data_IF_151231719378
#
_entry.id   IF_151231719378
#
_cell.length_a   1.000
_cell.length_b   1.000
_cell.length_c   1.000
_cell.angle_alpha   90.00
_cell.angle_beta   90.00
_cell.angle_gamma   90.00
#
_symmetry.space_group_name_H-M   'P 1'
#
loop_
_entity.id
_entity.type
_entity.pdbx_description
1 polymer ?
#
# COMPACT_ATOMS: atom_id res chain seq x y z
N UNK A 1 -16.74 -49.57 0.89
CA UNK A 1 -15.42 -49.66 2.44
C UNK A 1 -14.17 -48.96 0.91
N UNK A 2 -14.32 -47.77 0.91
CA UNK A 2 -13.36 -46.50 0.01
C UNK A 2 -13.45 -45.50 0.20
N UNK A 3 -12.45 -44.98 1.04
CA UNK A 3 -12.23 -43.70 1.58
C UNK A 3 -11.90 -42.66 0.73
N UNK A 4 -12.58 -41.36 0.47
CA UNK A 4 -11.97 -40.47 -0.39
C UNK A 4 -11.05 -40.25 0.84
N UNK A 5 -9.61 -40.08 0.19
CA UNK A 5 -8.29 -39.10 1.17
C UNK A 5 -8.78 -37.86 0.78
N UNK A 6 -8.78 -36.91 1.91
CA UNK A 6 -9.18 -35.61 2.20
C UNK A 6 -7.89 -34.44 1.62
N UNK A 7 -7.92 -34.13 0.70
CA UNK A 7 -6.20 -33.29 0.18
C UNK A 7 -5.91 -32.61 1.12
N UNK A 8 -5.43 -32.21 2.23
CA UNK A 8 -5.41 -30.99 2.88
C UNK A 8 -4.08 -30.20 2.15
N UNK A 9 -4.35 -29.25 1.41
CA UNK A 9 -4.11 -28.28 0.80
C UNK A 9 -4.51 -27.19 -0.41
N UNK A 10 -3.95 -26.42 -0.45
CA UNK A 10 -4.67 -25.17 -1.52
C UNK A 10 -4.55 -25.64 -2.78
N UNK A 11 -5.27 -25.62 -3.91
CA UNK A 11 -5.47 -26.49 -5.26
C UNK A 11 -6.29 -25.78 -5.73
N UNK A 12 -5.59 -25.65 -7.17
CA UNK A 12 -6.12 -25.15 -8.71
C UNK A 12 -6.87 -26.23 -9.12
N UNK A 13 -8.25 -26.60 -9.26
CA UNK A 13 -8.73 -28.14 -10.16
C UNK A 13 -9.70 -27.74 -10.62
N UNK A 14 -9.93 -28.04 -11.99
CA UNK A 14 -10.93 -27.28 -12.77
C UNK A 14 -11.83 -28.48 -13.36
N UNK A 15 -12.85 -28.81 -11.86
CA UNK A 15 -13.64 -29.83 -11.83
C UNK A 15 -14.65 -29.87 -12.90
N UNK A 16 -14.76 -29.14 -13.85
CA UNK A 16 -15.95 -28.98 -15.07
C UNK A 16 -15.12 -29.20 -16.31
N UNK A 17 -15.86 -30.29 -16.99
CA UNK A 17 -15.62 -31.09 -18.45
C UNK A 17 -16.40 -29.64 -19.42
N UNK A 18 -15.60 -28.62 -19.64
CA UNK A 18 -15.92 -27.69 -20.87
C UNK A 18 -15.25 -27.34 -21.87
N UNK A 19 -15.65 -27.39 -23.09
CA UNK A 19 -14.73 -27.50 -24.25
C UNK A 19 -13.46 -26.62 -24.80
N UNK A 20 -13.30 -25.58 -23.84
CA UNK A 20 -12.32 -24.57 -24.20
C UNK A 20 -12.29 -23.72 -22.75
N UNK A 21 -10.69 -23.46 -22.63
CA UNK A 21 -9.88 -22.97 -21.47
C UNK A 21 -9.96 -22.26 -21.09
N UNK A 22 -10.40 -20.90 -21.97
CA UNK A 22 -10.43 -19.49 -21.52
C UNK A 22 -11.77 -19.41 -20.52
N UNK A 23 -12.90 -20.12 -20.54
CA UNK A 23 -14.22 -19.62 -20.31
C UNK A 23 -14.43 -20.15 -18.76
N UNK A 24 -13.22 -21.30 -18.17
CA UNK A 24 -13.00 -21.49 -17.06
C UNK A 24 -13.36 -20.70 -16.13
N UNK A 25 -14.48 -20.74 -15.03
CA UNK A 25 -14.20 -19.77 -13.47
C UNK A 25 -13.26 -20.01 -12.84
N UNK A 26 -12.65 -19.69 -12.31
CA UNK A 26 -11.47 -19.99 -11.29
C UNK A 26 -12.08 -19.83 -9.89
N UNK A 27 -12.59 -21.17 -9.35
CA UNK A 27 -13.30 -21.78 -8.46
C UNK A 27 -11.83 -22.06 -7.31
N UNK A 28 -11.55 -21.24 -6.39
CA UNK A 28 -10.41 -21.31 -5.24
C UNK A 28 -11.53 -21.99 -3.69
N UNK A 29 -11.11 -23.36 -3.87
CA UNK A 29 -11.42 -24.07 -2.62
C UNK A 29 -10.28 -23.44 -1.66
N UNK A 30 -11.10 -23.41 -0.11
CA UNK A 30 -10.42 -23.32 0.79
C UNK A 30 -10.72 -24.42 2.16
N UNK A 31 -10.02 -24.70 3.16
CA UNK A 31 -9.39 -26.39 3.94
C UNK A 31 -10.96 -26.67 4.37
N UNK A 32 -12.41 -25.67 4.50
CA UNK A 32 -13.77 -25.93 4.60
C UNK A 32 -14.51 -25.84 3.84
N UNK A 33 -14.17 -25.77 2.25
CA UNK A 33 -14.87 -25.84 1.08
C UNK A 33 -14.95 -24.68 -0.16
N UNK A 34 -15.90 -24.43 -0.93
CA UNK A 34 -15.58 -23.91 -2.18
C UNK A 34 -16.14 -21.95 -1.70
N UNK A 35 -15.22 -21.07 -1.72
CA UNK A 35 -14.91 -19.74 -1.30
C UNK A 35 -15.47 -19.15 -2.32
N UNK A 36 -17.19 -19.05 -2.21
CA UNK A 36 -18.48 -18.37 -3.26
C UNK A 36 -18.07 -16.63 -2.35
N UNK A 37 -18.78 -15.75 -3.12
CA UNK A 37 -18.46 -14.31 -2.95
C UNK A 37 -19.70 -13.82 -2.03
N UNK A 38 -20.28 -15.00 -1.65
CA UNK A 38 -22.11 -14.35 -1.27
C UNK A 38 -21.83 -14.64 0.45
N UNK A 39 -21.97 -13.84 1.24
CA UNK A 39 -22.39 -13.94 2.58
C UNK A 39 -23.71 -14.37 2.66
N UNK A 40 -24.36 -15.20 3.32
CA UNK A 40 -25.50 -15.61 4.32
C UNK A 40 -25.73 -15.24 5.55
N UNK A 41 -26.80 -14.39 5.76
CA UNK A 41 -27.66 -13.99 6.88
C UNK A 41 -28.41 -14.95 6.78
N UNK A 42 -28.60 -15.82 8.25
CA UNK A 42 -29.49 -15.93 8.90
C UNK A 42 -29.46 -16.62 10.03
N UNK A 43 -29.72 -15.90 11.27
CA UNK A 43 -29.94 -16.63 12.63
C UNK A 43 -30.22 -18.36 13.27
N UNK A 44 -29.72 -18.22 14.44
CA UNK A 44 -30.23 -18.92 15.52
C UNK A 44 -29.18 -19.71 15.99
N UNK A 45 -28.60 -19.50 17.10
CA UNK A 45 -28.62 -20.34 18.52
C UNK A 45 -27.13 -21.28 18.43
N UNK A 46 -26.12 -21.18 19.37
CA UNK A 46 -25.20 -21.89 20.37
C UNK A 46 -23.68 -21.21 20.21
N UNK A 47 -23.23 -20.95 21.27
CA UNK A 47 -22.02 -20.72 21.53
C UNK A 47 -20.69 -21.85 20.94
N UNK A 48 -19.96 -20.87 20.51
CA UNK A 48 -18.66 -21.09 20.66
C UNK A 48 -17.82 -20.08 20.71
N UNK A 49 -17.15 -20.02 21.90
CA UNK A 49 -16.07 -18.86 22.25
C UNK A 49 -15.20 -18.40 21.26
N UNK A 50 -15.49 -17.32 21.01
CA UNK A 50 -14.63 -16.66 19.82
C UNK A 50 -13.30 -15.94 20.84
N UNK A 51 -12.55 -16.95 20.82
CA UNK A 51 -11.26 -15.89 21.09
C UNK A 51 -10.88 -14.24 20.89
N UNK A 52 -10.70 -13.92 21.60
CA UNK A 52 -10.63 -12.09 21.80
C UNK A 52 -9.10 -12.28 21.45
N UNK A 53 -8.93 -11.70 20.19
CA UNK A 53 -7.56 -10.94 19.75
C UNK A 53 -7.22 -9.87 19.81
N UNK A 54 -6.94 -9.03 20.37
CA UNK A 54 -6.87 -7.17 20.24
C UNK A 54 -5.89 -7.02 19.75
N UNK A 55 -5.88 -7.45 18.32
CA UNK A 55 -5.10 -6.28 17.30
C UNK A 55 -5.81 -6.65 15.62
N UNK A 56 -6.51 -5.86 15.52
CA UNK A 56 -7.15 -5.51 14.15
C UNK A 56 -7.12 -4.19 13.39
N UNK A 57 -6.28 -3.15 14.24
CA UNK A 57 -5.99 -1.86 14.05
C UNK A 57 -5.46 -1.82 12.76
N UNK A 58 -4.54 -1.94 11.49
CA UNK A 58 -4.20 -1.72 10.41
C UNK A 58 -4.62 -2.26 9.02
N UNK A 59 -5.21 -3.48 9.00
CA UNK A 59 -5.75 -4.30 7.57
C UNK A 59 -6.88 -4.43 7.34
N UNK A 60 -8.31 -3.69 8.70
CA UNK A 60 -9.90 -3.66 8.56
C UNK A 60 -9.72 -2.29 8.21
N UNK A 61 -8.93 -1.55 8.43
CA UNK A 61 -8.59 -0.23 7.87
C UNK A 61 -8.43 0.11 6.59
N UNK A 62 -7.71 -0.84 5.37
CA UNK A 62 -7.15 -0.56 4.49
C UNK A 62 -8.54 -1.49 3.90
N UNK A 63 -8.85 -2.55 4.35
CA UNK A 63 -9.68 -3.87 3.51
C UNK A 63 -11.11 -2.81 3.68
N UNK A 64 -11.54 -2.25 4.42
CA UNK A 64 -13.19 -2.05 4.62
C UNK A 64 -13.17 -1.04 4.27
N UNK A 65 -12.40 0.16 4.25
CA UNK A 65 -12.33 0.81 3.26
C UNK A 65 -12.56 0.67 1.58
N UNK A 66 -11.42 -0.43 1.01
CA UNK A 66 -12.48 -1.14 -0.06
C UNK A 66 -13.21 -1.24 -0.37
N UNK A 67 -13.95 -2.17 0.59
CA UNK A 67 -15.52 -2.76 0.57
C UNK A 67 -16.29 -2.21 1.00
N UNK A 68 -16.52 -0.88 1.83
CA UNK A 68 -17.68 -0.75 2.03
C UNK A 68 -17.56 0.81 1.35
N UNK A 69 -16.94 1.09 -0.02
CA UNK A 69 -17.37 2.44 -0.74
C UNK A 69 -18.60 2.37 -1.54
N UNK A 70 -19.22 1.15 -1.19
CA UNK A 70 -20.67 1.61 -1.69
C UNK A 70 -22.02 2.05 -0.81
N UNK A 71 -21.85 3.15 -1.34
CA UNK A 71 -23.63 3.56 -0.73
C UNK A 71 -24.83 3.45 -2.10
N UNK A 72 -25.36 2.45 -0.71
CA UNK A 72 -26.55 1.88 -1.54
C UNK A 72 -27.92 2.07 -1.60
N UNK A 73 -27.78 3.63 -1.26
CA UNK A 73 -29.35 4.47 -1.25
C UNK A 73 -29.04 5.64 -2.17
N UNK A 74 -28.95 5.70 -3.66
CA UNK A 74 -29.57 7.24 -4.24
C UNK A 74 -28.70 6.96 -5.38
N UNK A 75 -28.16 5.86 -5.93
CA UNK A 75 -26.98 6.05 -7.25
C UNK A 75 -28.10 4.97 -8.20
N UNK A 76 -29.05 5.75 -9.06
CA UNK A 76 -29.41 4.50 -10.02
C UNK A 76 -28.58 3.98 -11.15
N UNK A 77 -28.23 2.85 -11.20
CA UNK A 77 -27.54 1.81 -11.77
C UNK A 77 -26.87 2.34 -13.57
N UNK A 78 -27.27 3.54 -13.66
CA UNK A 78 -27.84 3.64 -14.99
C UNK A 78 -26.70 5.61 -15.20
N UNK A 79 -26.36 5.51 -16.46
CA UNK A 79 -25.68 7.10 -16.84
C UNK A 79 -26.85 7.58 -15.99
N UNK A 80 -26.35 9.31 -16.52
CA UNK A 80 -26.85 10.35 -15.56
C UNK A 80 -27.77 10.85 -17.42
N UNK A 81 -28.69 10.78 -17.53
CA UNK A 81 -29.66 11.71 -18.45
C UNK A 81 -29.16 12.91 -19.11
N UNK A 82 -28.89 13.93 -18.11
CA UNK A 82 -28.15 15.54 -18.58
C UNK A 82 -27.43 15.97 -17.30
N UNK A 83 -26.48 16.87 -18.11
CA UNK A 83 -25.57 17.33 -17.29
C UNK A 83 -25.93 17.60 -15.82
N UNK A 84 -27.21 18.27 -15.64
CA UNK A 84 -27.28 18.88 -14.13
C UNK A 84 -27.57 17.97 -13.37
N UNK A 85 -28.35 16.77 -14.38
CA UNK A 85 -28.26 15.47 -13.23
C UNK A 85 -27.23 14.76 -12.86
N UNK A 86 -26.03 14.32 -14.23
CA UNK A 86 -24.65 14.19 -14.13
C UNK A 86 -24.00 15.04 -12.65
N UNK A 87 -23.95 15.77 -12.61
CA UNK A 87 -23.64 17.22 -11.53
C UNK A 87 -24.34 17.04 -10.01
N UNK A 88 -25.47 16.66 -10.01
CA UNK A 88 -26.40 16.80 -8.76
C UNK A 88 -25.94 15.37 -8.17
N UNK A 89 -25.73 14.02 -9.20
CA UNK A 89 -25.78 12.62 -8.92
C UNK A 89 -24.50 12.42 -8.05
N UNK A 90 -23.17 13.01 -9.03
CA UNK A 90 -22.04 12.95 -8.95
C UNK A 90 -21.68 13.84 -7.20
N UNK A 91 -22.33 15.17 -6.89
CA UNK A 91 -22.45 15.87 -6.10
C UNK A 91 -22.62 15.04 -4.46
N UNK A 92 -23.92 14.21 -4.56
CA UNK A 92 -24.98 13.39 -3.53
C UNK A 92 -23.48 12.39 -3.46
N UNK A 93 -22.96 11.55 -4.42
CA UNK A 93 -22.09 10.52 -3.96
C UNK A 93 -20.85 11.09 -3.30
N UNK A 94 -20.22 11.95 -3.66
CA UNK A 94 -19.23 13.22 -2.89
C UNK A 94 -19.56 13.12 -1.69
N UNK A 95 -20.91 14.17 -1.23
CA UNK A 95 -20.75 14.53 0.05
C UNK A 95 -21.26 12.83 0.81
N UNK A 96 -21.82 12.26 0.28
CA UNK A 96 -22.39 10.90 1.64
C UNK A 96 -20.99 10.28 1.99
N UNK A 97 -19.90 10.29 0.71
CA UNK A 97 -18.65 8.97 0.76
C UNK A 97 -17.84 10.34 1.74
N UNK A 98 -17.51 11.34 1.97
CA UNK A 98 -17.05 12.04 3.02
C UNK A 98 -17.63 12.01 3.89
N UNK A 99 -18.87 12.12 4.37
CA UNK A 99 -19.62 12.08 5.45
C UNK A 99 -19.45 10.27 6.11
N UNK A 100 -19.60 9.69 5.43
CA UNK A 100 -19.15 8.19 5.53
C UNK A 100 -17.88 8.22 6.18
N UNK A 101 -17.12 8.05 5.26
CA UNK A 101 -15.15 8.56 6.20
C UNK A 101 -15.16 8.90 7.38
N UNK A 102 -15.83 10.54 7.44
CA UNK A 102 -16.25 11.15 8.44
C UNK A 102 -16.58 10.88 10.10
N UNK A 103 -17.90 9.75 10.10
CA UNK A 103 -18.11 8.89 10.41
C UNK A 103 -17.62 8.06 10.98
N UNK A 104 -17.24 7.03 10.29
CA UNK A 104 -16.46 5.97 10.78
C UNK A 104 -14.85 6.60 11.70
N UNK A 105 -14.28 8.01 11.40
CA UNK A 105 -13.45 8.13 12.18
C UNK A 105 -14.37 8.75 13.49
N UNK A 106 -15.45 9.28 13.78
CA UNK A 106 -15.53 9.45 14.79
C UNK A 106 -16.70 8.36 15.99
N UNK A 107 -16.72 7.35 15.39
CA UNK A 107 -18.20 6.34 15.97
C UNK A 107 -16.89 5.41 16.02
N UNK A 108 -15.69 4.79 15.71
CA UNK A 108 -15.31 3.86 15.81
C UNK A 108 -15.05 4.20 17.59
N UNK A 109 -15.29 2.97 18.18
CA UNK A 109 -15.39 3.38 19.43
C UNK A 109 -13.90 2.26 20.09
N UNK A 110 -13.45 1.61 19.15
CA UNK A 110 -12.08 0.75 19.20
C UNK A 110 -10.79 1.90 19.08
N UNK A 111 -11.07 3.16 18.73
CA UNK A 111 -9.72 4.15 18.64
C UNK A 111 -9.37 4.46 19.94
N UNK A 112 -8.35 4.62 20.15
CA UNK A 112 -7.86 5.50 21.19
C UNK A 112 -8.10 7.28 21.61
N UNK A 113 -7.98 8.11 22.51
CA UNK A 113 -8.87 9.11 22.16
C UNK A 113 -7.44 10.08 21.39
N UNK A 114 -5.86 9.43 21.32
CA UNK A 114 -4.80 9.85 20.57
C UNK A 114 -4.47 9.53 18.90
N UNK A 115 -5.12 8.23 18.39
CA UNK A 115 -5.73 7.68 17.63
C UNK A 115 -6.45 8.84 16.80
N UNK A 116 -7.80 8.85 17.61
CA UNK A 116 -9.07 9.93 17.10
C UNK A 116 -8.43 11.23 16.81
N UNK A 117 -7.65 12.01 17.34
CA UNK A 117 -6.77 12.91 17.31
C UNK A 117 -5.63 13.28 16.13
N UNK A 118 -5.21 12.11 16.14
CA UNK A 118 -4.27 12.17 14.81
C UNK A 118 -4.95 11.89 13.91
N UNK A 119 -5.97 11.23 13.53
CA UNK A 119 -7.22 10.65 12.25
C UNK A 119 -7.59 12.11 11.94
N UNK A 120 -8.04 12.89 13.01
CA UNK A 120 -8.70 14.47 12.59
C UNK A 120 -7.59 15.35 12.02
N UNK A 121 -6.81 14.99 12.62
CA UNK A 121 -5.57 15.87 11.80
C UNK A 121 -5.11 15.51 10.69
N UNK A 122 -5.07 13.99 10.10
CA UNK A 122 -4.58 13.77 8.71
C UNK A 122 -5.75 13.84 8.02
N UNK A 123 -7.04 13.93 8.33
CA UNK A 123 -8.22 14.04 8.01
C UNK A 123 -8.00 15.27 6.02
N UNK A 124 -7.21 16.41 6.48
CA UNK A 124 -7.52 17.21 5.57
C UNK A 124 -6.28 17.10 4.46
N UNK A 125 -5.39 15.96 4.96
CA UNK A 125 -4.40 15.74 3.93
C UNK A 125 -4.91 14.41 3.09
N UNK A 126 -5.86 13.68 4.08
CA UNK A 126 -6.36 12.55 3.19
C UNK A 126 -7.23 13.12 2.08
N UNK A 127 -8.37 13.94 2.58
CA UNK A 127 -8.68 14.52 1.76
C UNK A 127 -8.41 15.05 0.44
N UNK A 128 -7.40 16.18 0.35
CA UNK A 128 -6.43 16.48 -0.81
C UNK A 128 -5.82 15.39 -1.42
N UNK A 129 -5.50 13.95 -0.44
CA UNK A 129 -4.90 13.03 -1.27
C UNK A 129 -6.04 12.57 -2.36
N UNK A 130 -7.05 12.16 -1.46
CA UNK A 130 -8.24 11.17 -2.26
C UNK A 130 -8.76 11.92 -3.56
N UNK A 131 -8.40 13.92 -3.16
CA UNK A 131 -9.12 14.31 -4.08
C UNK A 131 -7.96 14.78 -5.42
N UNK A 132 -7.34 14.16 -5.23
CA UNK A 132 -6.05 14.33 -6.57
C UNK A 132 -5.38 12.89 -7.10
N UNK A 133 -5.50 11.83 -6.23
CA UNK A 133 -5.12 10.74 -6.86
C UNK A 133 -6.67 9.60 -7.15
N UNK A 134 -6.46 9.72 -8.28
CA UNK A 134 -8.03 8.62 -8.85
C UNK A 134 -7.48 7.04 -8.85
N UNK A 135 -8.46 6.26 -8.02
CA UNK A 135 -7.57 4.81 -7.59
C UNK A 135 -9.62 4.58 -7.55
N UNK A 136 -9.09 3.53 -8.94
CA UNK A 136 -10.28 2.93 -9.30
C UNK A 136 -10.32 1.65 -8.71
N UNK A 137 -11.35 0.99 -7.70
CA UNK A 137 -11.73 0.01 -6.97
C UNK A 137 -12.22 -1.20 -7.64
N UNK A 138 -11.85 -2.24 -7.33
CA UNK A 138 -12.73 -3.64 -8.15
C UNK A 138 -13.82 -3.60 -7.65
N UNK A 139 -14.88 -3.85 -8.56
CA UNK A 139 -16.45 -3.19 -8.10
C UNK A 139 -17.32 -2.25 -7.80
N UNK A 140 -16.69 -1.66 -7.18
CA UNK A 140 -17.12 -0.33 -7.08
C UNK A 140 -16.52 1.05 -6.75
N UNK A 141 -16.62 2.51 -7.78
CA UNK A 141 -15.98 3.53 -7.75
C UNK A 141 -16.91 4.74 -7.07
N UNK A 142 -16.66 5.45 -7.16
CA UNK A 142 -17.08 7.33 -6.61
C UNK A 142 -16.92 7.65 -7.74
N UNK A 143 -18.24 7.83 -8.93
CA UNK A 143 -17.94 8.80 -10.07
C UNK A 143 -17.18 10.23 -10.35
N UNK A 144 -17.81 11.02 -8.76
CA UNK A 144 -17.58 12.35 -8.80
C UNK A 144 -15.78 12.43 -8.14
N UNK A 145 -15.50 11.23 -7.45
CA UNK A 145 -14.11 11.38 -6.95
C UNK A 145 -13.48 11.36 -7.97
N UNK A 146 -13.44 10.16 -8.88
CA UNK A 146 -13.09 9.69 -10.35
C UNK A 146 -12.77 11.25 -10.77
N UNK A 147 -13.69 11.66 -11.24
CA UNK A 147 -14.33 12.70 -11.94
C UNK A 147 -13.56 13.75 -11.53
N UNK A 148 -13.18 14.47 -10.50
CA UNK A 148 -12.36 14.88 -9.74
C UNK A 148 -11.20 15.34 -9.52
N UNK A 149 -10.64 13.86 -9.45
CA UNK A 149 -9.04 13.60 -9.08
C UNK A 149 -8.58 13.87 -10.77
N UNK A 150 -9.35 13.33 -11.22
CA UNK A 150 -8.57 14.42 -12.87
C UNK A 150 -8.75 15.11 -13.03
N UNK A 151 -9.61 16.25 -12.79
CA UNK A 151 -9.64 17.58 -13.22
C UNK A 151 -8.51 18.85 -11.91
N UNK A 152 -8.51 17.62 -10.71
CA UNK A 152 -7.63 18.43 -9.51
C UNK A 152 -6.07 17.83 -9.98
N UNK A 153 -5.63 16.88 -10.62
CA UNK A 153 -4.55 15.77 -10.72
C UNK A 153 -3.10 17.35 -11.63
N UNK A 154 -3.48 17.70 -12.27
CA UNK A 154 -2.85 18.34 -13.22
C UNK A 154 -2.36 19.64 -12.02
N UNK A 155 -3.25 20.54 -11.21
CA UNK A 155 -3.05 21.51 -10.09
C UNK A 155 -1.81 20.87 -9.24
N UNK A 156 -2.24 19.76 -8.90
CA UNK A 156 -1.27 19.08 -7.85
C UNK A 156 0.19 19.03 -8.68
N UNK A 157 0.42 18.47 -9.94
CA UNK A 157 1.56 18.17 -10.65
C UNK A 157 2.14 19.68 -10.81
N UNK A 158 1.62 20.66 -11.11
CA UNK A 158 2.33 22.01 -11.28
C UNK A 158 2.80 22.16 -9.84
N UNK A 159 2.01 22.12 -8.87
CA UNK A 159 2.61 22.79 -7.67
C UNK A 159 4.08 21.55 -7.66
N UNK A 160 3.96 20.11 -7.52
CA UNK A 160 5.09 19.13 -7.32
C UNK A 160 6.21 19.85 -8.21
N UNK A 161 6.42 19.91 -9.94
CA UNK A 161 7.12 20.26 -9.90
C UNK A 161 7.99 21.49 -10.41
N UNK A 162 6.80 22.64 -9.95
CA UNK A 162 7.59 23.96 -9.13
C UNK A 162 8.03 23.62 -8.08
N UNK A 163 7.99 22.83 -7.30
CA UNK A 163 8.69 22.89 -6.30
C UNK A 163 10.22 22.00 -6.19
N UNK A 164 9.89 20.86 -6.61
CA UNK A 164 11.07 19.65 -6.73
C UNK A 164 11.98 20.03 -8.27
N UNK A 165 11.52 21.15 -9.30
CA UNK A 165 12.26 20.86 -9.77
C UNK A 165 12.29 22.63 -10.84
N UNK A 166 12.12 23.25 -9.72
CA UNK A 166 11.79 25.00 -10.07
C UNK A 166 11.36 25.38 -11.82
N UNK A 167 10.71 24.17 -12.33
CA UNK A 167 10.11 24.23 -13.85
C UNK A 167 9.08 25.15 -12.88
N UNK A 168 8.59 26.14 -14.08
CA UNK A 168 7.34 26.58 -14.28
C UNK A 168 6.14 25.94 -15.12
N UNK A 169 5.49 25.30 -14.80
CA UNK A 169 4.69 24.59 -15.33
C UNK A 169 3.02 25.40 -15.30
N UNK A 170 2.82 27.04 -14.77
CA UNK A 170 1.85 27.43 -15.03
C UNK A 170 1.20 27.86 -16.29
N UNK A 171 2.03 27.97 -17.28
CA UNK A 171 1.97 28.40 -18.53
C UNK A 171 0.74 27.16 -18.96
N UNK A 172 1.47 27.63 -20.65
CA UNK A 172 0.64 26.51 -22.02
C UNK A 172 0.33 25.50 -21.69
N UNK A 173 1.73 24.56 -21.25
CA UNK A 173 1.55 23.26 -20.36
C UNK A 173 0.65 22.77 -19.43
N UNK A 174 0.37 23.65 -18.54
CA UNK A 174 -0.77 23.32 -18.06
C UNK A 174 -2.01 23.38 -18.11
N UNK A 175 -2.20 24.20 -19.19
CA UNK A 175 -3.55 24.89 -20.25
C UNK A 175 -4.04 23.35 -20.79
N UNK A 176 -2.75 22.82 -21.37
CA UNK A 176 -3.04 21.68 -22.09
C UNK A 176 -3.30 20.11 -21.29
N UNK A 177 -2.46 20.06 -20.33
CA UNK A 177 -3.03 18.91 -19.29
C UNK A 177 -4.73 19.18 -18.75
N UNK A 178 -4.47 20.51 -18.25
CA UNK A 178 -6.37 20.67 -18.14
C UNK A 178 -7.37 20.60 -19.24
N UNK A 179 -6.67 20.66 -20.46
CA UNK A 179 -7.48 21.02 -21.50
C UNK A 179 -7.92 19.48 -21.88
N UNK A 180 -7.10 18.27 -21.45
CA UNK A 180 -7.09 16.79 -21.72
C UNK A 180 -8.00 15.87 -20.57
N UNK A 181 -7.73 16.75 -19.45
CA UNK A 181 -7.40 16.13 -18.20
C UNK A 181 -9.44 16.06 -17.70
N UNK A 182 -9.55 17.66 -17.63
CA UNK A 182 -11.18 18.10 -17.23
C UNK A 182 -11.85 17.34 -18.23
N UNK A 183 -12.14 17.48 -19.54
CA UNK A 183 -13.03 16.59 -20.31
C UNK A 183 -13.24 15.37 -20.95
N UNK A 184 -11.98 14.56 -20.09
CA UNK A 184 -12.04 13.01 -19.80
C UNK A 184 -13.13 12.97 -18.50
N UNK A 185 -12.45 13.68 -17.36
CA UNK A 185 -13.27 13.92 -15.98
C UNK A 185 -14.70 13.64 -16.33
N UNK A 186 -14.68 14.68 -16.47
CA UNK A 186 -16.74 15.45 -17.59
C UNK A 186 -17.06 13.84 -18.19
N UNK A 187 -16.51 13.55 -18.97
CA UNK A 187 -17.08 12.11 -19.89
C UNK A 187 -17.44 11.12 -18.60
N UNK A 188 -16.61 10.89 -17.78
CA UNK A 188 -16.43 9.62 -16.73
C UNK A 188 -17.32 10.07 -15.88
N UNK A 189 -18.28 11.46 -15.41
CA UNK A 189 -19.47 11.49 -14.68
C UNK A 189 -20.60 11.60 -15.02
N UNK A 190 -20.71 11.45 -16.72
CA UNK A 190 -21.79 11.21 -17.44
C UNK A 190 -22.32 10.12 -18.00
N UNK A 191 -21.23 9.83 -18.82
CA UNK A 191 -21.37 8.13 -18.85
C UNK A 191 -20.93 7.33 -18.75
N UNK A 192 -20.40 6.94 -17.28
CA UNK A 192 -20.25 5.75 -16.50
C UNK A 192 -21.30 5.84 -15.49
N UNK A 193 -21.45 3.91 -15.75
CA UNK A 193 -22.54 3.49 -15.03
C UNK A 193 -22.71 4.17 -13.22
N UNK A 194 -23.70 4.31 -12.75
CA UNK A 194 -23.51 4.63 -11.52
C UNK A 194 -23.82 3.14 -10.42
N UNK A 195 -23.50 3.02 -9.36
CA UNK A 195 -24.29 2.08 -8.73
C UNK A 195 -22.82 0.40 -8.60
N UNK A 196 -23.35 -0.56 -8.45
CA UNK A 196 -22.44 -1.88 -8.71
C UNK A 196 -21.95 -1.76 -9.77
N UNK A 197 -22.26 -1.39 -11.34
CA UNK A 197 -21.82 -1.25 -12.19
C UNK A 197 -19.65 -0.94 -11.99
N UNK A 198 -19.51 -2.12 -12.67
CA UNK A 198 -17.81 -2.64 -13.51
C UNK A 198 -17.52 -1.41 -13.56
N UNK A 199 -16.43 -0.63 -13.57
CA UNK A 199 -15.36 0.02 -14.42
C UNK A 199 -15.30 -1.25 -15.65
N UNK A 200 -15.52 -0.57 -17.20
CA UNK A 200 -14.82 -1.73 -18.13
C UNK A 200 -12.96 -1.58 -18.08
N UNK A 201 -12.44 -3.21 -17.63
CA UNK A 201 -11.00 -3.43 -17.33
C UNK A 201 -10.02 -2.45 -18.50
N UNK A 202 -10.60 -2.36 -19.78
CA UNK A 202 -10.18 -1.10 -20.71
C UNK A 202 -9.99 0.44 -20.23
N UNK A 203 -10.83 1.07 -19.54
CA UNK A 203 -11.36 2.13 -19.31
C UNK A 203 -9.94 2.16 -17.89
N UNK A 204 -10.30 1.37 -16.56
CA UNK A 204 -9.77 1.55 -15.32
C UNK A 204 -8.31 1.12 -15.73
N UNK A 205 -7.90 0.47 -15.94
CA UNK A 205 -6.10 0.21 -16.33
C UNK A 205 -5.33 1.23 -16.36
N UNK A 206 -5.71 2.12 -17.08
CA UNK A 206 -5.00 3.13 -17.77
C UNK A 206 -5.39 4.33 -16.53
N UNK A 207 -6.21 4.64 -16.08
CA UNK A 207 -7.24 5.70 -15.09
C UNK A 207 -6.07 5.10 -13.77
N UNK A 208 -6.01 3.46 -13.28
CA UNK A 208 -5.16 3.36 -12.11
C UNK A 208 -4.24 3.52 -12.56
N UNK A 209 -3.15 3.46 -13.62
CA UNK A 209 -1.73 3.92 -13.67
C UNK A 209 -1.31 5.06 -13.66
N UNK A 210 -2.28 5.68 -14.32
CA UNK A 210 -2.32 7.59 -13.95
C UNK A 210 -2.30 7.77 -12.92
N UNK A 211 -3.17 6.99 -11.57
CA UNK A 211 -3.59 7.28 -10.40
C UNK A 211 -2.41 6.90 -9.58
N UNK A 212 -1.29 5.88 -9.64
CA UNK A 212 -0.38 5.39 -9.26
C UNK A 212 0.45 6.42 -9.83
N UNK A 213 0.95 7.35 -10.67
CA UNK A 213 1.44 7.92 -10.97
C UNK A 213 1.72 9.36 -9.88
N UNK A 214 0.38 9.80 -9.84
CA UNK A 214 -0.37 10.76 -9.22
C UNK A 214 0.10 10.39 -7.59
N UNK A 215 0.10 9.45 -7.38
CA UNK A 215 0.13 8.85 -5.73
C UNK A 215 1.79 8.56 -5.51
N UNK A 216 2.68 8.82 -6.43
CA UNK A 216 3.94 8.20 -6.11
C UNK A 216 4.22 9.68 -6.38
N UNK A 217 3.80 10.54 -6.64
CA UNK A 217 4.67 11.65 -6.48
C UNK A 217 3.92 12.65 -5.06
N UNK A 218 3.06 12.00 -4.66
CA UNK A 218 2.53 12.40 -3.46
C UNK A 218 3.42 11.88 -2.42
N UNK A 219 3.65 10.39 -2.59
CA UNK A 219 4.70 9.73 -1.53
C UNK A 219 6.07 10.57 -1.76
N UNK A 220 6.76 11.22 -2.49
CA UNK A 220 7.82 11.55 -2.84
C UNK A 220 7.79 12.67 -2.29
N UNK A 221 7.02 13.93 -2.28
CA UNK A 221 6.78 14.94 -1.25
C UNK A 221 6.67 14.94 -0.18
N UNK A 222 6.07 13.80 0.75
CA UNK A 222 5.96 13.34 1.83
C UNK A 222 6.95 12.95 2.82
N UNK A 223 7.84 12.31 1.52
CA UNK A 223 9.05 11.44 1.85
C UNK A 223 10.05 12.33 2.28
N UNK A 224 10.19 13.79 1.54
CA UNK A 224 11.49 15.12 1.21
C UNK A 224 10.80 16.13 2.55
N UNK A 225 9.57 15.60 2.93
CA UNK A 225 9.15 16.61 4.29
C UNK A 225 9.26 15.81 5.42
N UNK A 226 8.94 14.16 5.63
CA UNK A 226 9.45 13.86 6.33
C UNK A 226 10.61 13.35 7.02
N UNK A 227 11.80 13.85 5.75
CA UNK A 227 13.67 13.70 5.39
C UNK A 227 13.72 14.79 6.44
N UNK A 228 13.34 15.99 6.17
CA UNK A 228 13.74 16.82 6.78
C UNK A 228 13.32 17.77 8.36
N UNK A 229 12.33 16.65 8.65
CA UNK A 229 11.49 16.67 9.89
C UNK A 229 12.16 15.55 10.77
N UNK A 230 13.27 14.68 10.45
CA UNK A 230 13.99 13.90 11.00
C UNK A 230 15.26 14.39 11.25
N UNK A 231 15.62 15.19 9.85
CA UNK A 231 16.87 15.95 10.27
C UNK A 231 16.65 17.17 11.32
N UNK A 232 15.93 17.53 11.59
CA UNK A 232 15.13 18.43 12.50
C UNK A 232 15.03 17.80 13.77
N UNK A 233 14.89 16.91 13.91
CA UNK A 233 15.16 16.14 15.28
C UNK A 233 15.98 15.47 15.85
N UNK A 234 17.12 15.17 14.77
CA UNK A 234 18.58 15.08 14.95
C UNK A 234 19.64 15.60 15.20
N UNK A 235 19.03 17.02 15.12
CA UNK A 235 19.77 18.62 15.47
C UNK A 235 19.33 18.64 17.01
N UNK A 236 17.57 18.90 17.03
CA UNK A 236 17.17 18.82 18.28
C UNK A 236 17.95 18.11 19.72
N UNK A 237 17.39 16.82 19.31
CA UNK A 237 17.89 15.68 20.15
C UNK A 237 19.41 15.19 20.12
N UNK A 238 20.37 15.76 19.44
CA UNK A 238 21.71 15.95 19.38
C UNK A 238 21.94 13.85 18.59
N UNK A 239 21.20 13.74 17.86
CA UNK A 239 21.49 12.39 17.28
C UNK A 239 21.84 12.48 16.05
N UNK A 240 23.26 11.62 15.79
CA UNK A 240 23.43 11.89 14.26
C UNK A 240 22.28 11.31 13.38
N UNK A 241 22.63 11.69 11.98
CA UNK A 241 21.46 11.70 11.00
C UNK A 241 21.87 10.07 10.10
N UNK A 242 22.57 9.87 10.44
CA UNK A 242 22.92 7.96 9.94
C UNK A 242 21.88 7.56 11.11
N UNK A 243 22.35 7.37 12.27
CA UNK A 243 21.19 6.94 13.32
C UNK A 243 19.79 6.70 13.11
N UNK A 244 19.51 8.24 12.98
CA UNK A 244 17.72 8.46 12.17
C UNK A 244 17.22 7.86 11.16
N UNK A 245 18.32 7.96 10.14
CA UNK A 245 18.22 7.21 9.03
C UNK A 245 18.01 5.15 8.98
N UNK A 246 19.01 4.94 9.83
CA UNK A 246 19.04 3.67 9.73
C UNK A 246 17.89 2.88 10.93
N UNK A 247 17.28 3.82 11.54
CA UNK A 247 16.87 3.61 13.05
C UNK A 247 15.04 3.88 12.34
N UNK A 248 14.36 4.91 12.39
CA UNK A 248 13.15 5.76 12.59
C UNK A 248 13.00 5.84 11.17
N UNK A 249 13.58 5.74 9.90
CA UNK A 249 13.41 5.81 8.56
C UNK A 249 12.90 4.57 8.15
N UNK A 250 14.30 3.52 8.27
CA UNK A 250 14.43 2.23 8.14
C UNK A 250 13.01 1.32 8.54
N UNK A 251 12.37 1.74 10.14
CA UNK A 251 11.47 1.07 10.60
C UNK A 251 10.02 1.47 10.12
N UNK A 252 10.24 2.63 9.92
CA UNK A 252 8.67 3.29 9.01
C UNK A 252 8.38 2.48 7.65
N UNK A 253 9.27 2.56 6.85
CA UNK A 253 9.38 1.99 5.71
C UNK A 253 9.11 0.07 5.91
N UNK A 254 9.33 -0.71 7.13
CA UNK A 254 9.25 -1.45 6.76
C UNK A 254 8.06 -2.23 7.62
N UNK A 255 7.42 -1.33 8.51
CA UNK A 255 6.42 -1.22 9.77
C UNK A 255 5.18 -1.94 8.92
N UNK A 256 4.66 -1.54 7.30
CA UNK A 256 3.26 -1.62 6.62
C UNK A 256 4.18 -2.42 6.27
N UNK A 257 4.78 -3.52 5.80
CA UNK A 257 5.45 -4.55 5.20
C UNK A 257 5.40 -5.71 6.03
N UNK A 258 5.72 -5.46 7.63
CA UNK A 258 5.47 -6.47 8.61
C UNK A 258 4.39 -6.95 8.89
N UNK A 259 3.21 -5.92 8.95
CA UNK A 259 1.82 -6.16 9.70
C UNK A 259 1.29 -6.82 8.19
N UNK A 260 1.66 -6.79 6.85
CA UNK A 260 1.13 -7.31 5.98
C UNK A 260 1.57 -9.06 6.26
N UNK A 261 2.89 -8.86 6.07
CA UNK A 261 3.09 -10.33 6.69
C UNK A 261 2.93 -10.90 7.53
N UNK A 262 2.97 -10.28 8.58
CA UNK A 262 2.38 -11.14 9.55
C UNK A 262 0.99 -11.90 9.29
N UNK A 263 0.14 -10.88 9.10
CA UNK A 263 -1.13 -11.74 8.50
C UNK A 263 -1.15 -12.55 7.33
N UNK A 264 -0.46 -12.30 6.52
CA UNK A 264 -0.55 -13.60 5.54
C UNK A 264 -0.37 -14.37 6.05
N UNK A 265 0.84 -14.95 6.61
CA UNK A 265 1.44 -16.12 7.84
C UNK A 265 0.36 -16.36 8.87
N UNK A 266 -0.32 -15.87 8.80
CA UNK A 266 -1.61 -16.07 9.63
C UNK A 266 -2.68 -17.06 9.49
N UNK A 267 -3.36 -16.23 8.26
CA UNK A 267 -3.64 -16.83 7.17
C UNK A 267 -3.75 -17.82 6.43
N UNK A 268 -2.03 -18.15 6.81
CA UNK A 268 -1.78 -19.64 6.15
C UNK A 268 -0.79 -19.22 4.67
N UNK A 269 -0.65 -18.21 4.49
CA UNK A 269 0.07 -18.03 3.42
C UNK A 269 1.82 -17.74 3.44
N UNK A 270 2.06 -18.54 4.32
CA UNK A 270 3.77 -18.16 4.80
C UNK A 270 4.42 -17.62 4.21
N UNK A 271 4.34 -19.12 2.21
CA UNK A 271 5.49 -18.91 2.06
C UNK A 271 5.42 -17.93 1.09
N UNK A 272 4.10 -17.06 0.78
CA UNK A 272 3.67 -15.62 -0.08
C UNK A 272 5.09 -14.51 0.81
N UNK A 273 4.45 -14.36 2.39
CA UNK A 273 4.87 -14.10 3.68
C UNK A 273 6.18 -13.68 3.08
N UNK A 274 6.98 -14.84 3.05
CA UNK A 274 8.58 -14.91 3.17
C UNK A 274 9.01 -14.77 1.73
N UNK A 275 8.58 -14.88 0.43
CA UNK A 275 8.56 -14.28 -0.75
C UNK A 275 8.77 -12.57 -0.83
N UNK A 276 7.57 -12.16 -0.37
CA UNK A 276 7.15 -11.18 0.00
C UNK A 276 8.33 -10.17 0.69
N UNK A 277 9.17 -10.65 1.64
CA UNK A 277 9.96 -10.50 2.86
C UNK A 277 11.69 -9.90 1.82
N UNK A 278 11.73 -11.11 0.97
CA UNK A 278 13.16 -11.13 0.17
C UNK A 278 12.53 -10.17 -1.21
N UNK A 279 11.56 -9.87 -1.80
CA UNK A 279 11.80 -9.73 -3.15
C UNK A 279 11.45 -8.63 -2.99
N UNK A 280 11.19 -7.06 -1.90
CA UNK A 280 10.63 -5.94 -1.63
C UNK A 280 12.15 -5.63 -1.67
N UNK A 281 13.02 -5.33 -0.18
CA UNK A 281 14.49 -5.82 -0.36
C UNK A 281 15.35 -5.63 -1.32
N UNK A 282 15.40 -6.76 -2.10
CA UNK A 282 16.04 -7.15 -3.20
C UNK A 282 15.59 -6.43 -4.62
N UNK A 283 14.49 -5.85 -4.96
CA UNK A 283 13.89 -4.96 -5.77
C UNK A 283 14.81 -3.95 -5.58
N UNK A 284 14.51 -3.14 -4.59
CA UNK A 284 15.09 -1.85 -3.75
C UNK A 284 16.68 -1.89 -4.06
N UNK A 285 17.20 -2.58 -3.69
CA UNK A 285 18.72 -2.93 -4.15
C UNK A 285 19.24 -2.95 -5.77
N UNK A 286 18.74 -3.95 -6.31
CA UNK A 286 18.95 -3.89 -7.63
C UNK A 286 18.25 -3.17 -8.40
N UNK A 287 17.04 -2.66 -8.87
CA UNK A 287 16.47 -1.90 -9.04
C UNK A 287 16.59 -0.34 -8.58
N UNK A 288 16.25 0.29 -7.29
CA UNK A 288 15.97 1.23 -6.67
C UNK A 288 17.47 1.47 -6.83
N UNK A 289 18.45 1.22 -6.27
CA UNK A 289 19.61 1.65 -6.28
C UNK A 289 19.99 1.73 -7.39
N UNK A 290 20.20 1.16 -8.83
CA UNK A 290 20.64 0.82 -9.57
C UNK A 290 20.24 1.85 -10.85
N UNK A 291 18.52 2.11 -10.40
CA UNK A 291 18.14 3.37 -11.28
C UNK A 291 18.67 4.76 -10.46
N UNK A 292 18.18 4.57 -9.40
CA UNK A 292 19.15 5.66 -8.56
C UNK A 292 20.05 6.69 -9.43
N UNK A 293 21.02 5.24 -8.89
CA UNK A 293 22.04 6.40 -9.27
C UNK A 293 22.82 6.07 -10.86
N UNK A 294 21.66 5.39 -11.53
CA UNK A 294 22.03 5.85 -13.47
C UNK A 294 21.51 7.35 -13.84
N UNK A 295 19.92 7.70 -12.85
CA UNK A 295 19.45 8.88 -12.90
C UNK A 295 20.35 9.53 -12.37
N UNK A 296 21.21 9.95 -11.31
CA UNK A 296 21.66 10.88 -10.97
C UNK A 296 23.37 11.11 -12.13
N UNK A 297 23.59 10.27 -12.25
CA UNK A 297 24.61 10.28 -12.92
C UNK A 297 24.03 11.03 -14.49
N UNK A 298 22.73 10.57 -15.33
CA UNK A 298 22.49 11.35 -16.36
C UNK A 298 21.95 13.48 -15.82
N UNK A 299 21.59 13.31 -14.44
CA UNK A 299 21.26 14.68 -14.04
C UNK A 299 22.82 15.10 -14.11
N UNK A 300 23.97 14.94 -13.31
CA UNK A 300 25.06 15.21 -12.59
C UNK A 300 25.89 15.25 -13.75
N UNK A 301 25.92 14.77 -15.10
CA UNK A 301 26.81 14.35 -16.33
C UNK A 301 28.44 13.97 -15.27
N UNK A 302 28.79 13.47 -14.12
CA UNK A 302 29.80 12.83 -13.45
C UNK A 302 30.06 11.70 -13.32
N UNK A 303 30.76 11.20 -14.04
CA UNK A 303 31.30 9.85 -14.22
C UNK A 303 31.64 8.92 -13.07
N UNK A 304 31.91 9.60 -12.26
CA UNK A 304 32.57 9.32 -10.86
C UNK A 304 32.07 9.79 -9.62
N UNK A 305 30.88 8.91 -9.19
CA UNK A 305 30.21 9.23 -7.86
C UNK A 305 30.93 8.50 -6.77
N UNK A 306 31.37 9.46 -5.76
CA UNK A 306 32.02 8.40 -4.32
C UNK A 306 31.34 8.19 -3.89
N UNK A 307 30.78 6.93 -3.25
CA UNK A 307 29.57 6.73 -2.14
C UNK A 307 30.31 6.12 -1.11
N UNK A 308 30.88 6.90 -0.25
CA UNK A 308 31.93 6.27 1.00
C UNK A 308 30.86 5.04 1.39
N UNK A 309 31.42 4.14 1.68
CA UNK A 309 30.42 3.08 2.90
C UNK A 309 31.36 3.22 4.17
N UNK A 310 30.22 3.56 4.88
CA UNK A 310 30.21 3.73 6.18
C UNK A 310 29.96 3.02 6.45
N UNK A 311 30.68 2.47 7.91
CA UNK A 311 30.87 1.19 8.64
C UNK A 311 29.20 0.85 8.45
N UNK A 312 28.10 1.37 8.77
CA UNK A 312 27.20 1.02 9.44
C UNK A 312 26.49 0.54 8.39
N UNK A 313 26.37 0.81 6.39
CA UNK A 313 26.28 0.17 5.91
C UNK A 313 26.76 -1.14 5.95
N UNK A 314 28.34 -1.29 5.91
CA UNK A 314 28.63 -2.32 5.87
C UNK A 314 28.69 -3.75 7.06
N UNK A 315 28.33 -3.18 8.12
CA UNK A 315 27.74 -4.10 9.49
C UNK A 315 26.19 -4.56 9.04
N UNK A 316 25.55 -3.58 8.39
CA UNK A 316 24.46 -4.13 7.62
C UNK A 316 23.95 -4.74 7.15
N UNK A 317 24.80 -4.89 5.22
CA UNK A 317 25.20 -5.94 4.82
C UNK A 317 25.91 -7.30 5.22
N UNK A 318 26.48 -7.42 6.42
CA UNK A 318 27.20 -8.70 7.35
C UNK A 318 26.17 -9.02 7.89
N UNK A 319 25.03 -8.12 8.45
CA UNK A 319 24.16 -9.23 9.36
C UNK A 319 22.81 -9.26 8.12
N UNK A 320 23.08 -8.92 7.18
CA UNK A 320 22.01 -9.51 5.90
C UNK A 320 22.43 -10.60 5.43
N UNK A 321 23.12 -10.83 4.96
CA UNK A 321 24.19 -12.16 4.51
C UNK A 321 24.21 -13.27 5.56
N UNK A 322 24.63 -12.83 6.94
CA UNK A 322 24.69 -13.69 7.91
C UNK A 322 22.90 -14.61 8.64
N UNK A 323 21.79 -13.66 8.37
CA UNK A 323 20.35 -14.17 8.59
C UNK A 323 20.07 -14.95 6.94
N UNK A 324 20.93 -14.60 5.44
CA UNK A 324 20.31 -15.38 4.43
C UNK A 324 20.87 -16.57 4.81
N UNK A 325 22.20 -16.50 5.04
CA UNK A 325 22.85 -18.18 5.64
C UNK A 325 22.18 -18.67 6.27
N UNK A 326 21.65 -18.28 7.34
CA UNK A 326 21.21 -19.31 8.55
C UNK A 326 19.74 -19.42 7.99
N UNK A 327 19.16 -18.64 7.59
CA UNK A 327 17.52 -19.30 6.97
C UNK A 327 18.08 -20.72 6.18
N UNK A 328 18.63 -20.06 4.91
CA UNK A 328 19.15 -21.15 4.30
C UNK A 328 19.92 -22.83 4.82
N UNK A 329 20.30 -22.52 5.66
CA UNK A 329 20.72 -23.91 6.90
C UNK A 329 19.77 -24.22 7.26
N UNK A 330 19.34 -23.32 8.37
CA UNK A 330 17.88 -24.27 8.87
C UNK A 330 17.16 -24.72 7.82
N UNK A 331 16.52 -24.44 6.97
CA UNK A 331 15.32 -24.65 5.82
C UNK A 331 16.42 -25.81 5.07
N UNK A 332 17.43 -26.20 4.13
CA UNK A 332 17.95 -27.03 4.09
C UNK A 332 18.58 -28.17 5.10
N UNK A 333 19.49 -28.15 5.84
CA UNK A 333 20.35 -28.90 6.80
C UNK A 333 19.55 -29.52 7.75
N UNK A 334 18.19 -28.57 8.45
CA UNK A 334 17.79 -29.26 9.58
C UNK A 334 16.33 -30.59 9.03
N UNK A 335 15.67 -29.23 8.15
CA UNK A 335 14.01 -30.06 8.62
C UNK A 335 13.81 -30.31 6.82
N UNK A 336 14.15 -30.43 5.56
CA UNK A 336 13.62 -30.89 4.71
C UNK A 336 13.09 -29.60 4.11
N UNK A 337 13.17 -28.40 3.89
CA UNK A 337 12.04 -27.65 3.81
C UNK A 337 11.32 -26.96 4.40
N UNK A 338 11.27 -26.94 5.60
CA UNK A 338 10.65 -26.93 7.19
C UNK A 338 11.03 -25.71 7.78
N UNK A 339 10.87 -24.31 7.58
CA UNK A 339 11.65 -23.63 8.59
C UNK A 339 10.95 -23.53 10.04
N UNK A 340 11.72 -23.97 10.97
CA UNK A 340 11.56 -24.35 12.74
C UNK A 340 10.86 -23.38 13.42
N UNK A 341 9.92 -22.90 14.42
CA UNK A 341 9.14 -22.37 14.97
C UNK A 341 10.04 -20.92 15.29
N UNK A 342 11.30 -21.67 15.78
CA UNK A 342 12.34 -20.81 16.98
C UNK A 342 12.88 -19.98 15.88
N UNK A 343 12.92 -19.98 14.49
CA UNK A 343 13.86 -18.91 13.89
C UNK A 343 13.18 -17.80 13.81
N UNK A 344 12.04 -17.50 14.57
CA UNK A 344 11.47 -15.78 14.19
C UNK A 344 12.27 -15.45 15.92
N UNK A 345 12.14 -16.41 16.83
CA UNK A 345 13.21 -15.53 17.87
C UNK A 345 14.54 -15.36 17.44
N UNK A 346 15.29 -16.48 16.75
CA UNK A 346 15.97 -15.99 16.52
C UNK A 346 16.85 -14.71 15.81
N UNK A 347 15.68 -14.62 15.00
CA UNK A 347 16.33 -13.52 13.77
C UNK A 347 15.58 -11.97 14.47
N UNK A 348 14.76 -12.23 15.38
CA UNK A 348 14.57 -10.82 16.27
C UNK A 348 15.59 -10.66 17.37
N UNK A 349 16.35 -12.07 17.81
CA UNK A 349 17.77 -11.66 18.52
C UNK A 349 19.13 -10.72 17.81
N UNK A 350 19.19 -11.57 16.45
CA UNK A 350 19.81 -11.04 15.79
C UNK A 350 19.81 -9.80 15.21
N UNK A 351 18.77 -9.00 15.05
CA UNK A 351 17.92 -7.73 14.87
C UNK A 351 18.25 -7.03 16.07
N UNK A 352 18.24 -7.16 16.79
CA UNK A 352 18.45 -6.47 18.27
C UNK A 352 19.88 -6.69 18.31
N UNK A 353 20.85 -7.32 18.21
CA UNK A 353 22.61 -7.37 18.32
C UNK A 353 23.08 -6.78 17.29
N UNK A 354 22.17 -6.55 15.73
CA UNK A 354 22.75 -5.76 14.61
C UNK A 354 21.97 -3.99 15.13
N UNK A 355 21.21 -3.75 15.73
CA UNK A 355 20.94 -2.40 16.32
C UNK A 355 22.00 -1.94 17.35
N UNK A 356 22.31 -3.09 18.30
CA UNK A 356 23.22 -2.51 19.64
C UNK A 356 24.39 -2.48 18.69
N UNK A 357 24.90 -3.06 17.95
CA UNK A 357 26.23 -2.63 17.30
C UNK A 357 26.33 -1.34 16.64
N UNK A 358 25.22 -1.03 15.51
CA UNK A 358 25.27 -0.09 14.75
C UNK A 358 25.32 1.50 15.67
N UNK A 359 24.48 1.16 17.10
CA UNK A 359 24.69 2.66 17.96
C UNK A 359 25.91 2.46 18.77
N UNK A 360 26.72 1.56 19.02
CA UNK A 360 27.44 1.16 19.59
C UNK A 360 28.87 1.80 18.55
N UNK A 361 28.90 1.37 17.57
CA UNK A 361 29.85 2.05 16.47
C UNK A 361 29.76 3.51 16.63
N UNK A 362 28.47 4.18 15.78
CA UNK A 362 28.09 5.16 15.83
C UNK A 362 28.62 6.05 17.11
N UNK A 363 28.21 6.29 18.26
CA UNK A 363 28.88 6.48 19.45
C UNK A 363 30.00 6.14 20.30
N UNK A 364 31.08 5.38 19.39
CA UNK A 364 32.45 5.01 20.06
C UNK A 364 33.19 5.54 19.50
N UNK A 365 32.79 5.47 17.78
CA UNK A 365 34.14 6.05 16.69
C UNK A 365 33.21 7.62 16.10
N UNK A 366 33.03 8.04 16.98
CA UNK A 366 32.72 9.41 16.41
C UNK A 366 33.66 9.99 15.26
N UNK A 367 33.15 9.82 13.64
CA UNK A 367 33.94 10.08 13.04
C UNK A 367 34.62 11.90 13.42
N UNK A 368 35.98 12.07 13.57
CA UNK A 368 36.74 13.08 13.30
C UNK A 368 36.45 13.28 12.28
N UNK A 369 35.66 14.67 12.21
CA UNK A 369 35.02 15.72 11.25
C UNK A 369 36.22 15.73 10.11
#
# INVERSE_FOLDING_TARGET
TMGHQRSRGWGVESSVEGTKEWDRPIVLRGPNGILTRNRHHEDGTNNEETFDAPYHVMEDLDLDIETNVCISTGSTGFAAHNWSGALHDGKQELITHFRECWRDILDDDECSRLEKLLLICEFPFTVCRKLTVSIPCEGSYCRALVALSLALSPLWVGIYAWNNFDTNLWGWQMGVFVAVTLPLGLMILRYAPGGEGTMATFLAVPIALYGFVIAATWIDAIADKLVALLEFLGVTLRIPNSIMGLTILAWGNSMADLSANVTMARKGLANMAITACFAGPLFNILIGLGAGFGLLRGIKQQEILYVSLTPDISTGFVFCFANCIFILFSGLAVNKGVIPAGYGNMAIGMYAVYVLTSLVLNYALPESS
#
